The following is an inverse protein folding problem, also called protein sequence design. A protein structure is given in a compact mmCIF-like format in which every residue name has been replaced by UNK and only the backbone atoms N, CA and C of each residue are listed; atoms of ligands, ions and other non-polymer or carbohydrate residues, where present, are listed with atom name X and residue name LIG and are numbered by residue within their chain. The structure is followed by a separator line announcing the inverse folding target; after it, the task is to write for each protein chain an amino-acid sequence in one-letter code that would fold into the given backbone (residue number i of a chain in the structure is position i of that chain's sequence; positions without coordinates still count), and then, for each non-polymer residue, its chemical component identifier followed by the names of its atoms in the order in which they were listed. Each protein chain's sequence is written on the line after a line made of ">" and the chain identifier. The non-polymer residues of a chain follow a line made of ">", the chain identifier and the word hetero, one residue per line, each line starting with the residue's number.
data_IF_603757889517
#
_entry.id   IF_603757889517
#
_cell.length_a   1.000
_cell.length_b   1.000
_cell.length_c   1.000
_cell.angle_alpha   90.00
_cell.angle_beta   90.00
_cell.angle_gamma   90.00
#
_symmetry.space_group_name_H-M   'P 1'
#
loop_
_entity.id
_entity.type
_entity.pdbx_description
1 polymer ?
#
# COMPACT_ATOMS: atom_id res chain seq x y z
N UNK A 1 5.53 13.16 33.46
CA UNK A 1 5.34 12.64 32.20
C UNK A 1 5.66 11.53 32.21
N UNK A 2 4.65 10.44 31.63
CA UNK A 2 5.71 8.98 31.07
C UNK A 2 5.79 9.58 29.80
N UNK A 3 6.64 8.79 29.38
CA UNK A 3 7.09 8.64 27.99
C UNK A 3 7.29 6.95 27.38
N UNK A 4 6.24 6.99 26.42
CA UNK A 4 6.83 5.31 25.31
C UNK A 4 8.01 5.59 24.82
N UNK A 5 9.06 4.89 25.23
CA UNK A 5 10.13 4.60 24.38
C UNK A 5 10.05 3.56 23.17
N UNK A 6 9.33 2.97 22.54
CA UNK A 6 8.64 1.81 21.80
C UNK A 6 8.25 0.10 22.93
N UNK A 7 7.28 -0.41 22.14
CA UNK A 7 7.65 -1.75 22.63
C UNK A 7 6.49 -1.75 24.00
N UNK A 8 5.61 -1.01 24.31
CA UNK A 8 5.31 -0.31 25.45
C UNK A 8 6.18 -0.30 26.58
N UNK A 9 7.11 0.17 26.16
CA UNK A 9 8.09 0.15 27.41
C UNK A 9 7.65 1.65 28.02
N UNK A 10 7.74 2.17 29.03
CA UNK A 10 7.19 3.29 29.73
C UNK A 10 8.49 4.07 30.78
N UNK A 11 9.03 5.32 30.32
CA UNK A 11 10.00 5.77 31.16
C UNK A 11 9.28 7.28 32.00
N UNK A 12 9.27 7.71 33.60
CA UNK A 12 8.97 8.67 34.08
C UNK A 12 9.94 9.46 33.65
N UNK A 13 9.50 10.96 33.05
CA UNK A 13 10.57 11.73 32.77
C UNK A 13 9.94 13.12 33.48
N UNK A 14 10.75 13.91 34.07
CA UNK A 14 10.29 15.67 34.30
C UNK A 14 10.43 16.14 33.15
N UNK A 15 9.70 17.13 32.45
CA UNK A 15 9.70 17.92 31.22
C UNK A 15 9.87 19.40 31.83
N UNK A 16 10.81 19.84 31.96
CA UNK A 16 11.38 21.29 32.47
C UNK A 16 10.89 22.78 31.94
N UNK A 17 10.16 22.22 30.36
CA UNK A 17 9.70 23.38 30.19
C UNK A 17 8.24 23.22 29.30
N UNK A 18 7.65 23.52 29.48
CA UNK A 18 5.95 22.83 28.75
C UNK A 18 5.96 24.32 27.83
N UNK A 19 6.11 25.40 27.65
CA UNK A 19 5.57 26.28 26.91
C UNK A 19 6.07 26.51 25.14
N UNK A 20 6.76 25.75 25.09
CA UNK A 20 7.56 25.60 23.60
C UNK A 20 7.45 23.58 23.17
N UNK A 21 6.72 23.83 21.93
CA UNK A 21 6.53 22.45 21.19
C UNK A 21 7.45 22.38 20.07
N UNK A 22 8.34 21.27 19.58
CA UNK A 22 8.85 20.90 18.59
C UNK A 22 7.81 20.36 17.77
N UNK A 23 7.07 21.28 16.56
CA UNK A 23 6.28 20.36 15.63
C UNK A 23 7.44 20.26 14.03
N UNK A 24 7.02 18.97 14.26
CA UNK A 24 7.39 18.64 12.35
C UNK A 24 6.93 19.56 11.64
N UNK A 25 7.45 20.27 10.39
CA UNK A 25 7.09 21.12 9.68
C UNK A 25 7.23 20.31 8.20
N UNK A 26 7.88 19.08 7.97
CA UNK A 26 7.92 18.48 7.26
C UNK A 26 9.57 18.40 6.34
N UNK A 27 9.75 17.07 5.57
CA UNK A 27 11.26 16.77 4.57
C UNK A 27 12.55 17.13 6.24
N UNK A 28 12.09 16.49 7.22
CA UNK A 28 13.07 16.18 8.46
C UNK A 28 13.15 17.55 9.28
N UNK A 29 12.56 18.45 8.93
CA UNK A 29 12.32 19.89 9.33
C UNK A 29 11.78 19.85 10.84
N UNK A 30 12.36 20.61 11.98
CA UNK A 30 11.32 20.76 13.04
C UNK A 30 11.77 21.97 13.79
N UNK A 31 10.64 22.49 13.98
CA UNK A 31 10.45 24.46 14.29
C UNK A 31 10.16 23.85 15.43
N UNK A 32 10.52 25.17 16.53
CA UNK A 32 10.07 25.47 17.79
C UNK A 32 8.99 26.19 17.92
N UNK A 33 7.53 25.89 18.33
CA UNK A 33 6.38 26.56 18.38
C UNK A 33 6.05 26.83 19.74
N UNK A 34 5.72 28.24 20.05
CA UNK A 34 4.64 28.42 21.61
C UNK A 34 3.14 27.07 21.08
N UNK A 35 2.75 27.31 22.51
CA UNK A 35 1.37 26.43 22.80
C UNK A 35 0.05 27.17 21.66
N UNK A 36 0.88 28.63 21.38
CA UNK A 36 -0.53 29.25 20.70
C UNK A 36 -0.24 29.26 19.33
N UNK A 37 0.93 29.16 18.45
CA UNK A 37 1.09 28.74 17.48
C UNK A 37 0.85 27.42 17.15
N UNK A 38 1.01 26.36 17.92
CA UNK A 38 0.86 24.89 17.51
C UNK A 38 -0.54 25.03 17.27
N UNK A 39 -1.28 25.35 18.44
CA UNK A 39 -3.09 25.08 18.25
C UNK A 39 -3.46 26.02 17.04
N UNK A 40 -3.07 27.30 16.26
CA UNK A 40 -3.32 27.57 15.02
C UNK A 40 -3.13 27.28 14.27
N UNK A 41 -1.45 26.52 13.84
CA UNK A 41 -0.96 25.65 12.74
C UNK A 41 -1.60 24.52 12.57
N UNK A 42 -2.03 23.61 14.17
CA UNK A 42 -2.18 22.35 13.41
C UNK A 42 -3.74 21.91 12.71
N UNK A 43 -5.15 23.02 13.23
CA UNK A 43 -5.74 22.82 12.17
C UNK A 43 -5.85 23.39 10.91
N UNK A 44 -4.74 23.94 10.49
CA UNK A 44 -4.79 24.82 9.19
C UNK A 44 -3.82 23.30 8.46
N UNK A 45 -2.73 22.86 8.95
CA UNK A 45 -2.61 21.26 8.32
C UNK A 45 -3.38 20.13 8.37
N UNK A 46 -4.41 20.10 8.94
CA UNK A 46 -5.08 19.03 8.92
C UNK A 46 -6.64 19.36 7.88
N UNK A 47 -6.52 20.93 7.65
CA UNK A 47 -7.35 21.25 6.58
C UNK A 47 -6.94 20.99 5.19
N UNK A 48 -5.10 20.94 4.99
CA UNK A 48 -4.74 21.07 4.30
C UNK A 48 -4.41 19.29 3.48
N UNK A 49 -4.09 18.49 4.58
CA UNK A 49 -4.45 16.91 4.42
C UNK A 49 -5.75 16.60 3.65
N UNK A 50 -6.26 16.79 4.50
CA UNK A 50 -7.73 16.72 4.20
C UNK A 50 -8.44 17.14 2.71
N UNK A 51 -7.94 18.30 2.48
CA UNK A 51 -7.80 18.93 0.58
C UNK A 51 -7.07 17.77 0.12
N UNK A 52 -5.74 17.23 0.11
CA UNK A 52 -4.89 16.31 -0.52
C UNK A 52 -5.91 15.53 -0.50
N UNK A 53 -6.22 14.85 0.30
CA UNK A 53 -7.00 13.28 0.07
C UNK A 53 -8.53 13.49 -0.72
N UNK A 54 -9.14 14.11 -0.38
CA UNK A 54 -10.42 15.05 -1.38
C UNK A 54 -9.39 14.82 -2.77
N UNK A 55 -8.51 15.41 -3.07
CA UNK A 55 -7.98 15.16 -4.87
C UNK A 55 -7.39 14.21 -5.11
N UNK A 56 -6.23 13.22 -4.28
CA UNK A 56 -6.32 11.85 -4.56
C UNK A 56 -7.54 10.97 -4.76
N UNK A 57 -8.54 10.93 -3.96
CA UNK A 57 -10.12 10.25 -4.26
C UNK A 57 -10.54 10.72 -5.31
N UNK A 58 -10.17 11.62 -5.47
CA UNK A 58 -10.86 12.28 -7.20
C UNK A 58 -10.44 11.71 -8.26
N UNK A 59 -9.14 11.45 -8.33
CA UNK A 59 -7.53 10.88 -9.19
C UNK A 59 -7.82 9.56 -9.45
N UNK A 60 -8.76 8.84 -8.14
CA UNK A 60 -8.85 7.13 -8.40
C UNK A 60 -9.89 7.32 -8.10
N UNK A 61 -11.20 7.80 -8.00
CA UNK A 61 -12.34 7.53 -8.85
C UNK A 61 -11.92 7.79 -10.35
N UNK A 62 -11.51 8.99 -11.45
CA UNK A 62 -11.09 8.98 -12.78
C UNK A 62 -10.19 7.32 -12.97
N UNK A 63 -9.63 7.55 -12.27
CA UNK A 63 -8.70 5.64 -12.95
C UNK A 63 -9.59 5.02 -13.05
N UNK A 64 -10.69 4.34 -11.60
CA UNK A 64 -11.18 3.02 -11.35
C UNK A 64 -12.59 3.72 -12.60
N UNK A 65 -13.14 4.35 -12.88
CA UNK A 65 -13.95 4.78 -13.95
C UNK A 65 -12.63 4.55 -15.48
N UNK A 66 -11.87 4.93 -16.05
CA UNK A 66 -11.22 4.76 -17.25
C UNK A 66 -10.95 3.33 -17.30
N UNK A 67 -10.61 2.53 -16.25
CA UNK A 67 -10.25 1.05 -16.40
C UNK A 67 -11.60 0.40 -16.68
N UNK A 68 -12.97 0.20 -15.89
CA UNK A 68 -13.98 -0.51 -16.00
C UNK A 68 -14.66 0.05 -17.65
N UNK A 69 -14.39 1.36 -18.08
CA UNK A 69 -14.70 1.77 -19.31
C UNK A 69 -14.09 1.04 -20.94
N UNK A 70 -12.51 0.79 -19.68
CA UNK A 70 -12.00 -0.09 -20.93
C UNK A 70 -11.81 -1.31 -20.91
N UNK A 71 -12.05 -2.04 -20.03
CA UNK A 71 -13.00 -3.35 -19.61
C UNK A 71 -14.00 -3.50 -20.43
N UNK A 72 -15.01 -2.53 -20.32
CA UNK A 72 -16.08 -2.59 -21.08
C UNK A 72 -16.06 -2.75 -22.41
N UNK A 73 -15.42 -1.85 -22.79
CA UNK A 73 -14.95 -1.72 -24.61
C UNK A 73 -14.35 -2.80 -25.08
N UNK A 74 -13.34 -3.77 -23.99
CA UNK A 74 -12.77 -4.99 -25.03
C UNK A 74 -13.72 -5.78 -24.72
N UNK A 75 -14.24 -6.53 -23.62
CA UNK A 75 -15.59 -7.29 -23.97
C UNK A 75 -16.07 -6.95 -25.05
N UNK A 76 -17.34 -6.10 -24.98
CA UNK A 76 -17.82 -5.92 -26.11
C UNK A 76 -16.88 -5.95 -27.54
N UNK A 77 -16.01 -5.61 -27.84
CA UNK A 77 -15.34 -5.62 -29.17
C UNK A 77 -15.12 -7.48 -29.25
N UNK A 78 -14.68 -8.02 -28.20
CA UNK A 78 -14.82 -9.35 -28.54
C UNK A 78 -15.93 -10.49 -28.85
N UNK A 79 -17.08 -9.72 -28.10
CA UNK A 79 -18.38 -10.34 -28.56
C UNK A 79 -18.44 -10.66 -29.80
N UNK A 80 -18.40 -8.82 -30.57
CA UNK A 80 -18.24 -8.97 -31.80
C UNK A 80 -18.02 -9.66 -32.39
N UNK A 81 -16.81 -9.64 -32.72
CA UNK A 81 -15.55 -10.68 -33.08
C UNK A 81 -16.37 -12.04 -32.99
N UNK A 82 -16.73 -12.30 -31.90
CA UNK A 82 -16.93 -14.07 -31.75
C UNK A 82 -18.15 -14.16 -32.76
N UNK A 83 -19.64 -13.40 -32.76
CA UNK A 83 -20.11 -13.36 -33.33
C UNK A 83 -19.86 -13.31 -35.08
N UNK A 84 -18.98 -12.38 -35.58
CA UNK A 84 -18.78 -12.69 -36.96
C UNK A 84 -17.78 -13.72 -37.44
N UNK A 85 -16.85 -14.61 -36.65
CA UNK A 85 -16.53 -15.28 -36.42
C UNK A 85 -17.39 -16.87 -36.79
N UNK A 86 -18.23 -16.46 -35.78
CA UNK A 86 -19.82 -17.66 -36.28
C UNK A 86 -19.80 -17.63 -37.45
N UNK A 87 -20.44 -16.17 -37.91
CA UNK A 87 -20.98 -16.13 -39.04
C UNK A 87 -20.12 -16.32 -40.14
N UNK A 88 -18.74 -16.88 -40.13
CA UNK A 88 -17.94 -17.26 -41.48
C UNK A 88 -17.80 -18.52 -41.35
N UNK A 89 -17.41 -18.61 -40.24
CA UNK A 89 -17.64 -20.38 -39.89
C UNK A 89 -18.79 -21.38 -40.74
N UNK A 90 -19.81 -20.54 -40.18
CA UNK A 90 -21.03 -21.33 -41.27
C UNK A 90 -21.30 -21.12 -42.80
N UNK A 91 -20.80 -20.85 -43.71
CA UNK A 91 -20.47 -20.56 -44.94
C UNK A 91 -20.14 -22.09 -45.16
N UNK A 92 -21.07 -22.32 -46.69
CA UNK A 92 -20.68 -23.46 -46.76
C UNK A 92 -19.57 -23.69 -47.61
N UNK A 93 -18.54 -24.63 -48.10
CA UNK A 93 -17.37 -25.09 -48.15
C UNK A 93 -17.27 -25.35 -49.76
N UNK A 94 -16.84 -24.13 -50.81
CA UNK A 94 -16.81 -23.90 -51.85
C UNK A 94 -15.41 -23.55 -52.31
N UNK A 95 -14.77 -24.25 -52.66
CA UNK A 95 -13.18 -24.20 -53.60
C UNK A 95 -11.66 -23.51 -52.57
N UNK A 96 -10.62 -24.02 -52.03
CA UNK A 96 -9.70 -23.15 -51.35
C UNK A 96 -8.32 -23.00 -52.59
N UNK A 97 -8.12 -22.28 -53.09
CA UNK A 97 -7.10 -21.57 -53.32
C UNK A 97 -7.16 -19.70 -54.25
N UNK A 98 -6.24 -19.35 -53.85
CA UNK A 98 -5.78 -18.08 -54.60
C UNK A 98 -5.70 -16.59 -54.15
N UNK A 99 -6.55 -16.55 -53.06
CA UNK A 99 -6.33 -15.02 -52.69
C UNK A 99 -5.96 -15.45 -50.84
N UNK A 100 -4.86 -15.20 -50.26
CA UNK A 100 -4.19 -14.89 -49.07
C UNK A 100 -4.27 -13.39 -49.19
N UNK A 101 -4.88 -12.97 -48.41
CA UNK A 101 -5.01 -11.00 -49.00
C UNK A 101 -3.38 -10.30 -48.17
N UNK A 102 -2.94 -9.33 -49.22
CA UNK A 102 -2.23 -8.27 -47.98
C UNK A 102 -2.77 -7.20 -47.38
N UNK A 103 -4.51 -7.58 -47.36
CA UNK A 103 -5.23 -7.25 -46.31
C UNK A 103 -5.25 -7.31 -45.07
N UNK A 104 -4.61 -8.95 -44.97
CA UNK A 104 -4.74 -9.79 -43.42
C UNK A 104 -3.15 -9.14 -43.04
N UNK A 105 -2.14 -8.96 -43.66
CA UNK A 105 -0.71 -7.92 -43.08
C UNK A 105 -0.92 -6.99 -42.62
N UNK A 106 -2.03 -5.91 -43.52
CA UNK A 106 -2.29 -4.67 -43.01
C UNK A 106 -3.10 -4.53 -41.92
N UNK A 107 -4.14 -5.43 -41.93
CA UNK A 107 -4.84 -5.79 -40.68
C UNK A 107 -3.91 -6.02 -39.59
N UNK A 108 -3.04 -6.88 -39.41
CA UNK A 108 -2.24 -6.94 -38.05
C UNK A 108 -1.23 -6.00 -37.93
N UNK A 109 -0.95 -5.50 -38.79
CA UNK A 109 -0.28 -3.76 -38.27
C UNK A 109 -0.85 -2.98 -37.67
N UNK A 110 -2.25 -3.05 -38.21
CA UNK A 110 -2.99 -1.49 -38.00
C UNK A 110 -2.86 -2.03 -36.31
N UNK A 111 -2.98 -3.60 -36.50
CA UNK A 111 -3.39 -4.28 -34.47
C UNK A 111 -2.36 -4.36 -33.93
N UNK A 112 -1.15 -3.92 -34.24
CA UNK A 112 0.22 -3.80 -33.73
C UNK A 112 0.63 -2.63 -33.12
N UNK A 113 -0.11 -1.76 -34.00
CA UNK A 113 0.08 -0.07 -34.15
C UNK A 113 -0.91 0.29 -32.96
N UNK A 114 -2.21 -0.15 -32.72
CA UNK A 114 -3.37 -0.33 -31.68
C UNK A 114 -3.03 -0.22 -30.37
N UNK A 115 -2.00 -1.65 -30.14
CA UNK A 115 -1.50 -1.72 -29.23
C UNK A 115 -0.68 -1.41 -28.86
N UNK A 116 0.77 -0.79 -29.67
CA UNK A 116 1.51 0.11 -29.41
C UNK A 116 1.33 1.27 -28.99
N UNK A 117 -0.13 2.17 -29.37
CA UNK A 117 -0.67 3.96 -28.89
C UNK A 117 -1.12 3.26 -27.58
N UNK A 118 -1.36 1.85 -27.25
CA UNK A 118 -1.80 2.12 -25.94
C UNK A 118 -1.37 1.66 -24.88
N UNK A 119 -0.05 1.49 -25.08
CA UNK A 119 1.22 0.76 -24.67
C UNK A 119 1.30 2.77 -23.86
N UNK A 120 1.35 3.48 -24.68
CA UNK A 120 1.70 4.72 -24.46
C UNK A 120 1.09 5.18 -22.95
N UNK A 121 -0.52 4.67 -22.49
CA UNK A 121 -1.24 4.74 -21.79
C UNK A 121 -0.90 4.34 -20.55
N UNK A 122 -0.29 3.48 -20.57
CA UNK A 122 0.44 2.39 -19.45
C UNK A 122 1.51 2.71 -18.79
N UNK A 123 1.96 4.12 -18.00
CA UNK A 123 2.91 3.99 -17.44
C UNK A 123 2.84 3.52 -15.70
N UNK A 124 3.28 1.90 -16.21
CA UNK A 124 3.12 1.40 -14.88
C UNK A 124 4.20 0.90 -15.12
N UNK A 125 5.10 1.21 -13.77
CA UNK A 125 6.68 0.24 -13.78
C UNK A 125 6.58 -0.79 -13.25
N UNK A 126 7.18 -1.96 -13.76
CA UNK A 126 6.87 -3.48 -13.71
C UNK A 126 8.40 -4.03 -13.45
N UNK A 127 8.72 -4.27 -12.17
CA UNK A 127 9.80 -4.92 -11.42
C UNK A 127 10.27 -5.75 -12.28
N UNK A 128 11.84 -5.63 -12.38
CA UNK A 128 13.00 -6.12 -13.35
C UNK A 128 13.18 -7.64 -13.05
N UNK A 129 12.83 -8.23 -12.06
CA UNK A 129 12.33 -9.39 -11.54
C UNK A 129 11.01 -10.29 -12.62
N UNK A 130 10.33 -9.49 -12.61
CA UNK A 130 9.12 -10.01 -13.64
C UNK A 130 9.33 -10.10 -14.94
N UNK A 131 10.23 -9.30 -15.50
CA UNK A 131 10.61 -9.32 -16.63
C UNK A 131 11.78 -10.97 -17.24
N UNK A 132 12.20 -10.74 -15.98
CA UNK A 132 13.11 -12.35 -16.27
C UNK A 132 12.14 -13.59 -16.09
N UNK A 133 11.29 -13.66 -14.88
CA UNK A 133 10.28 -14.64 -15.42
C UNK A 133 9.53 -14.55 -16.72
N UNK A 134 9.39 -13.88 -17.24
CA UNK A 134 8.97 -14.58 -18.70
C UNK A 134 10.18 -14.77 -19.50
N UNK A 135 10.93 -14.12 -19.27
CA UNK A 135 11.99 -14.61 -20.59
C UNK A 135 12.47 -16.07 -20.02
N UNK A 136 12.43 -16.79 -19.14
CA UNK A 136 12.30 -17.65 -18.41
C UNK A 136 11.32 -18.70 -18.43
N UNK A 137 10.32 -18.32 -18.96
CA UNK A 137 8.73 -18.92 -19.61
C UNK A 137 8.04 -19.50 -18.43
N UNK A 138 8.31 -19.06 -17.53
CA UNK A 138 7.63 -18.67 -16.13
C UNK A 138 6.55 -18.23 -16.04
N UNK A 139 5.55 -18.32 -14.97
CA UNK A 139 4.25 -17.55 -14.15
C UNK A 139 4.86 -15.84 -13.98
N UNK A 140 4.63 -15.14 -14.29
CA UNK A 140 4.88 -14.24 -13.52
C UNK A 140 3.95 -13.51 -12.16
N UNK A 141 2.76 -14.41 -12.19
CA UNK A 141 2.45 -14.56 -10.59
C UNK A 141 2.84 -14.97 -9.88
N UNK A 142 4.00 -16.03 -10.16
CA UNK A 142 5.18 -16.42 -9.38
C UNK A 142 5.87 -14.87 -8.34
N UNK A 143 5.90 -14.69 -9.16
CA UNK A 143 6.79 -12.62 -8.35
C UNK A 143 6.07 -12.31 -7.50
N UNK A 144 4.32 -12.25 -7.76
CA UNK A 144 3.68 -11.39 -6.86
C UNK A 144 3.22 -12.49 -5.60
N UNK A 145 3.50 -13.54 -5.98
CA UNK A 145 3.00 -14.97 -4.85
C UNK A 145 4.45 -14.61 -3.79
N UNK A 146 6.16 -14.72 -4.08
CA UNK A 146 6.81 -14.24 -3.72
C UNK A 146 6.87 -13.44 -2.29
N UNK A 147 7.08 -12.47 -3.48
CA UNK A 147 6.49 -10.77 -2.64
C UNK A 147 5.52 -11.05 -1.40
N UNK A 148 4.71 -11.59 -1.47
CA UNK A 148 3.29 -11.76 -0.26
C UNK A 148 3.74 -12.65 0.48
N UNK A 149 4.52 -13.71 -0.26
CA UNK A 149 4.59 -14.65 1.40
C UNK A 149 6.22 -14.16 1.69
N UNK A 150 6.96 -13.04 1.15
CA UNK A 150 7.88 -12.52 2.33
C UNK A 150 7.47 -11.66 3.27
N UNK A 151 6.17 -10.77 2.58
CA UNK A 151 5.69 -9.83 3.56
C UNK A 151 5.00 -10.83 4.84
N UNK A 152 4.59 -11.94 4.35
CA UNK A 152 4.04 -12.73 5.53
C UNK A 152 4.91 -12.88 6.66
N UNK A 153 5.92 -13.47 5.94
CA UNK A 153 6.93 -14.16 6.85
C UNK A 153 7.82 -13.25 7.45
N UNK A 154 7.45 -11.67 6.80
CA UNK A 154 8.22 -10.86 7.66
C UNK A 154 7.29 -9.97 8.72
N UNK A 155 6.11 -10.32 8.45
CA UNK A 155 4.99 -9.55 9.61
C UNK A 155 5.68 -10.84 10.86
N UNK A 156 5.09 -12.22 10.79
CA UNK A 156 5.40 -13.55 11.55
C UNK A 156 6.86 -13.05 12.33
N UNK A 157 7.30 -13.07 11.62
CA UNK A 157 9.28 -12.72 12.54
C UNK A 157 8.67 -11.13 13.19
N UNK A 158 8.34 -10.47 12.93
CA UNK A 158 7.95 -9.03 13.61
C UNK A 158 7.39 -9.24 14.49
N UNK A 159 6.13 -9.88 14.68
CA UNK A 159 5.21 -10.56 15.30
C UNK A 159 5.53 -11.25 16.89
N UNK A 160 6.59 -12.12 16.30
CA UNK A 160 7.33 -12.87 17.38
C UNK A 160 8.45 -12.44 18.23
N UNK A 161 9.25 -11.33 17.27
CA UNK A 161 9.87 -10.59 18.01
C UNK A 161 9.17 -9.72 19.13
N UNK A 162 8.15 -9.28 18.69
CA UNK A 162 7.16 -8.47 20.00
C UNK A 162 6.64 -9.64 20.63
N UNK A 163 6.36 -10.57 21.00
CA UNK A 163 5.42 -11.55 21.64
C UNK A 163 6.79 -11.94 22.57
N UNK A 164 8.01 -12.14 21.81
CA UNK A 164 9.24 -12.15 22.75
C UNK A 164 9.61 -11.43 23.58
N UNK A 165 9.21 -9.92 23.36
CA UNK A 165 9.67 -8.63 24.28
C UNK A 165 8.37 -8.94 25.57
N UNK A 166 7.35 -9.12 24.94
CA UNK A 166 6.21 -9.70 26.06
C UNK A 166 6.45 -10.26 26.70
N UNK A 167 7.04 -11.35 26.52
CA UNK A 167 7.53 -12.44 27.94
C UNK A 167 9.07 -12.53 28.63
N UNK A 168 9.51 -11.13 27.64
CA UNK A 168 10.78 -11.37 28.84
C UNK A 168 10.51 -10.33 29.89
N UNK A 169 9.13 -8.95 29.60
CA UNK A 169 8.64 -8.53 30.31
C UNK A 169 8.47 -9.06 31.33
N UNK A 170 7.29 -10.17 31.00
CA UNK A 170 6.45 -10.59 31.76
C UNK A 170 7.81 -11.69 33.15
N UNK A 171 8.23 -11.72 32.33
CA UNK A 171 9.26 -12.57 33.16
C UNK A 171 10.07 -12.04 34.56
N UNK A 172 10.86 -10.86 33.58
CA UNK A 172 11.46 -9.50 34.60
C UNK A 172 10.29 -9.11 35.32
N UNK A 173 8.76 -9.10 35.60
CA UNK A 173 8.04 -8.53 35.99
C UNK A 173 7.97 -9.43 37.63
N UNK A 174 7.15 -10.51 36.99
CA UNK A 174 7.49 -11.39 37.72
C UNK A 174 8.72 -11.37 39.30
N UNK A 175 9.50 -11.76 38.66
CA UNK A 175 11.17 -11.95 39.48
C UNK A 175 10.91 -10.22 40.02
N UNK A 176 10.98 -9.31 40.05
CA UNK A 176 11.02 -7.69 40.35
C UNK A 176 9.74 -8.05 41.53
N UNK A 177 8.48 -8.12 40.93
CA UNK A 177 7.54 -8.87 42.28
C UNK A 177 7.97 -9.28 43.14
N UNK A 178 8.85 -10.65 43.63
CA UNK A 178 9.17 -11.33 44.80
C UNK A 178 10.59 -10.42 45.19
N UNK A 179 11.47 -9.59 44.31
CA UNK A 179 12.54 -9.10 45.27
C UNK A 179 11.90 -7.65 45.46
N UNK A 180 11.26 -7.13 45.09
CA UNK A 180 10.60 -5.31 45.11
C UNK A 180 9.19 -5.20 44.98
N UNK A 181 8.30 -5.57 45.31
CA UNK A 181 6.80 -5.34 45.28
C UNK A 181 6.54 -3.57 44.93
N UNK A 182 7.19 -3.32 45.97
CA UNK A 182 6.64 -1.41 45.71
C UNK A 182 6.99 -0.43 44.78
N UNK A 183 7.94 -1.16 43.83
CA UNK A 183 8.64 -0.66 42.74
C UNK A 183 7.91 -1.13 41.39
N UNK A 184 7.31 -2.22 41.42
CA UNK A 184 6.36 -3.10 40.77
C UNK A 184 4.77 -1.97 40.71
N UNK A 185 4.77 -1.89 42.07
CA UNK A 185 2.79 -1.63 41.87
C UNK A 185 3.14 0.02 41.28
N UNK A 186 4.77 0.66 41.29
CA UNK A 186 4.84 2.06 40.76
C UNK A 186 4.58 2.01 39.50
N UNK A 187 5.28 1.10 39.16
CA UNK A 187 5.31 1.09 37.68
C UNK A 187 4.42 0.49 36.99
N UNK A 188 3.30 -0.37 37.07
CA UNK A 188 1.90 -0.44 37.11
C UNK A 188 1.05 0.62 36.98
N UNK A 189 1.24 1.13 37.97
CA UNK A 189 0.47 2.68 38.15
C UNK A 189 0.67 3.51 36.91
N UNK A 190 1.70 3.25 36.77
CA UNK A 190 2.77 4.42 35.58
C UNK A 190 2.22 3.86 33.93
N UNK A 191 2.24 2.31 34.18
CA UNK A 191 1.41 1.93 32.99
C UNK A 191 -0.10 1.94 32.86
N UNK A 192 -0.75 1.74 33.98
CA UNK A 192 -2.23 1.77 33.91
C UNK A 192 -2.42 3.63 33.15
N UNK A 193 -1.81 4.17 33.56
CA UNK A 193 -2.29 6.11 33.48
C UNK A 193 -1.36 5.84 32.18
N UNK A 194 -0.36 5.68 31.76
CA UNK A 194 0.50 5.38 29.87
C UNK A 194 -0.61 5.05 29.03
N UNK A 195 -1.96 3.73 29.50
CA UNK A 195 -2.49 2.91 28.75
C UNK A 195 -3.52 3.80 28.76
N UNK A 196 -4.16 4.54 29.63
CA UNK A 196 -5.47 5.43 29.74
C UNK A 196 -5.21 6.99 28.40
N UNK A 197 -3.78 7.63 28.77
CA UNK A 197 -3.54 8.86 28.11
C UNK A 197 -3.56 7.60 26.08
N UNK A 198 -2.71 7.03 26.27
CA UNK A 198 -3.02 6.29 23.97
C UNK A 198 -4.33 6.37 23.77
N UNK A 199 -5.36 6.21 24.76
CA UNK A 199 -6.75 5.47 24.34
C UNK A 199 -7.56 6.62 24.28
N UNK A 200 -7.12 8.26 23.90
CA UNK A 200 -7.83 9.31 23.80
C UNK A 200 -7.20 10.04 22.87
#
# INVERSE_FOLDING_TARGET
>A
MVFNLGSEVYMQAGVPDTRHIFMDVGLGFYVEFTRREALDYIPEREERIIKQLEEVNGVIAQIKQRAHQAVKFLVGSIYEAHHQIQQILNLPDENPSSYRQPAFHNSLVSELNSISKLSEKCNIQIPTEVLSLIDDGKNPDEFTRDVLNSCISRNQVTKGKTDAFKELRKHILEELEETVPDEVDKYREIRATAAAVSSC
#
